data_IF_024086338289
#
_entry.id   IF_024086338289
#
_cell.length_a   1.000
_cell.length_b   1.000
_cell.length_c   1.000
_cell.angle_alpha   90.00
_cell.angle_beta   90.00
_cell.angle_gamma   90.00
#
_symmetry.space_group_name_H-M   'P 1'
#
loop_
_entity.id
_entity.type
_entity.pdbx_description
1 polymer ?
#
# COMPACT_ATOMS: atom_id res chain seq x y z
N UNK A 1 12.21 -0.54 -7.06
CA UNK A 1 11.79 -2.18 -6.97
C UNK A 1 10.28 -2.23 -6.62
N UNK A 2 9.60 -3.34 -7.81
CA UNK A 2 8.29 -3.59 -8.05
C UNK A 2 7.36 -4.30 -6.90
N UNK A 3 6.85 -4.07 -6.25
CA UNK A 3 5.90 -5.50 -5.47
C UNK A 3 4.25 -4.04 -4.82
N UNK A 4 3.20 -4.78 -5.09
CA UNK A 4 1.85 -4.99 -5.10
C UNK A 4 1.60 -4.98 -3.86
N UNK A 5 0.69 -4.32 -3.10
CA UNK A 5 0.05 -4.20 -2.18
C UNK A 5 -1.53 -4.33 -2.52
N UNK A 6 -2.13 -5.17 -2.28
CA UNK A 6 -3.58 -5.09 -2.50
C UNK A 6 -4.04 -5.40 -0.89
N UNK A 7 -5.22 -4.48 -1.34
CA UNK A 7 -6.55 -4.03 -0.05
C UNK A 7 -7.53 -4.68 -0.78
N UNK A 8 -8.77 -5.55 -0.58
CA UNK A 8 -9.51 -6.16 -0.76
C UNK A 8 -10.61 -6.50 0.07
N UNK A 9 -11.86 -6.12 0.57
CA UNK A 9 -12.70 -5.53 -0.30
C UNK A 9 -12.45 -3.79 0.11
N UNK A 10 -12.05 -3.36 -0.64
CA UNK A 10 -12.04 -1.98 -0.52
C UNK A 10 -13.76 -1.43 -1.09
N UNK A 11 -14.38 -1.43 -0.10
CA UNK A 11 -15.97 -0.45 0.23
C UNK A 11 -15.70 0.86 -0.34
N UNK A 12 -16.44 1.13 -1.12
CA UNK A 12 -16.58 2.88 -1.81
C UNK A 12 -17.88 2.74 -2.09
N UNK A 13 -18.53 4.14 -1.75
CA UNK A 13 -19.74 4.54 -2.60
C UNK A 13 -19.37 4.88 -3.45
N UNK A 14 -20.63 3.61 -4.38
CA UNK A 14 -20.95 3.99 -5.93
C UNK A 14 -22.06 4.31 -6.21
N UNK A 15 -22.09 4.94 -7.27
CA UNK A 15 -23.76 5.44 -7.69
C UNK A 15 -23.97 4.48 -8.74
N UNK A 16 -25.45 3.98 -8.68
CA UNK A 16 -25.70 3.17 -9.17
C UNK A 16 -27.15 3.28 -9.78
N UNK A 17 -27.47 4.01 -11.33
CA UNK A 17 -28.30 4.76 -11.39
C UNK A 17 -29.20 5.92 -10.36
N UNK A 18 -29.44 5.70 -9.57
CA UNK A 18 -30.37 6.75 -8.82
C UNK A 18 -29.56 6.55 -7.58
N UNK A 19 -29.31 5.19 -6.84
CA UNK A 19 -29.17 5.13 -5.78
C UNK A 19 -27.58 5.03 -5.38
N UNK A 20 -27.03 5.21 -4.21
CA UNK A 20 -25.97 4.97 -3.44
C UNK A 20 -25.53 3.77 -2.69
N UNK A 21 -24.91 2.83 -3.26
CA UNK A 21 -24.90 1.74 -2.85
C UNK A 21 -23.07 1.17 -2.71
N UNK A 22 -22.79 0.60 -1.46
CA UNK A 22 -21.56 0.23 -1.25
C UNK A 22 -21.41 -0.55 -1.85
N UNK A 23 -20.05 -1.12 -2.79
CA UNK A 23 -19.84 -2.00 -4.12
C UNK A 23 -17.94 -2.22 -3.44
N UNK A 24 -17.92 -3.27 -2.94
CA UNK A 24 -16.63 -4.00 -3.18
C UNK A 24 -15.51 -3.29 -4.40
N UNK A 25 -14.20 -3.21 -3.78
CA UNK A 25 -13.31 -2.48 -5.04
C UNK A 25 -11.91 -3.33 -4.79
N UNK A 26 -10.91 -3.91 -5.47
CA UNK A 26 -9.87 -4.25 -5.57
C UNK A 26 -8.75 -2.52 -5.16
N UNK A 27 -8.03 -2.55 -4.33
CA UNK A 27 -7.25 -1.26 -3.82
C UNK A 27 -5.93 -1.78 -4.27
N UNK A 28 -4.87 -1.59 -4.92
CA UNK A 28 -3.66 -1.35 -5.24
C UNK A 28 -3.03 -0.88 -5.35
N UNK A 29 -1.58 -0.66 -4.94
CA UNK A 29 -0.66 -0.01 -4.71
C UNK A 29 0.38 -0.45 -5.39
N UNK A 30 1.70 0.22 -6.53
CA UNK A 30 2.66 -0.21 -6.70
C UNK A 30 3.83 0.64 -6.41
N UNK A 31 4.67 -0.06 -5.45
CA UNK A 31 5.83 0.38 -4.35
C UNK A 31 7.23 1.00 -5.36
N UNK A 32 6.52 0.83 -7.06
CA UNK A 32 7.78 1.52 -7.49
C UNK A 32 7.50 2.87 -7.93
N UNK A 33 6.24 3.78 -7.27
CA UNK A 33 5.97 4.87 -7.07
C UNK A 33 6.05 5.76 -5.81
N UNK A 34 7.31 4.61 -5.21
CA UNK A 34 7.23 4.89 -3.33
C UNK A 34 7.96 6.28 -3.14
N UNK A 35 7.75 6.65 -2.02
CA UNK A 35 8.48 7.83 -1.57
C UNK A 35 8.24 8.15 -0.08
N UNK A 36 9.45 8.63 1.10
CA UNK A 36 11.32 8.94 0.37
C UNK A 36 11.28 7.24 0.47
N UNK A 37 12.60 7.09 -0.22
CA UNK A 37 13.26 5.69 -0.33
C UNK A 37 14.53 6.11 0.36
N UNK A 38 15.35 5.29 0.92
CA UNK A 38 16.31 4.89 1.99
C UNK A 38 17.75 4.82 0.76
N UNK A 39 18.05 6.48 -0.20
CA UNK A 39 18.90 6.37 -1.05
C UNK A 39 20.89 6.02 -0.46
N UNK A 40 20.60 5.61 1.04
CA UNK A 40 22.42 4.87 1.19
C UNK A 40 21.95 3.54 1.19
N UNK A 41 21.59 2.84 1.25
CA UNK A 41 21.13 1.44 1.30
C UNK A 41 20.79 0.34 0.14
N UNK A 42 21.67 0.02 -0.75
CA UNK A 42 20.91 -0.82 -1.74
C UNK A 42 20.76 -2.07 -2.08
N UNK A 43 19.88 -2.92 -2.22
CA UNK A 43 19.11 -4.07 -2.89
C UNK A 43 19.45 -4.69 -4.64
N UNK A 44 20.29 -4.89 -5.16
CA UNK A 44 19.72 -4.95 -6.49
C UNK A 44 19.68 -3.78 -7.36
N UNK A 45 20.52 -3.03 -7.02
CA UNK A 45 20.99 -1.55 -7.17
C UNK A 45 19.67 -0.90 -7.15
N UNK A 46 18.57 -0.95 -6.61
CA UNK A 46 17.57 -0.23 -6.25
C UNK A 46 17.47 -0.07 -4.48
N UNK A 47 17.63 1.45 -4.12
CA UNK A 47 17.27 2.02 -2.90
C UNK A 47 16.09 0.99 -1.97
N UNK A 48 16.25 0.99 -0.30
CA UNK A 48 15.43 -0.07 -0.04
C UNK A 48 14.07 0.80 0.50
N UNK A 49 13.66 0.50 0.94
CA UNK A 49 11.60 0.47 1.76
C UNK A 49 11.54 0.43 3.27
N UNK A 50 11.28 1.70 3.95
CA UNK A 50 11.70 0.73 5.45
C UNK A 50 10.26 1.67 5.49
N UNK A 51 9.35 1.62 7.15
CA UNK A 51 7.76 2.28 7.67
C UNK A 51 7.97 3.86 7.46
N UNK A 52 8.79 4.29 6.62
CA UNK A 52 8.64 5.74 6.62
C UNK A 52 8.28 5.97 4.84
N UNK A 53 8.39 4.69 3.83
CA UNK A 53 8.54 4.59 2.57
C UNK A 53 6.71 4.34 2.11
N UNK A 54 6.35 5.52 1.68
CA UNK A 54 4.84 5.41 1.18
C UNK A 54 4.67 5.45 -0.13
N UNK A 55 3.75 4.69 -0.51
CA UNK A 55 3.24 4.67 -1.91
C UNK A 55 2.41 6.14 -2.37
N UNK A 56 2.54 7.05 -2.99
CA UNK A 56 1.52 8.33 -2.60
C UNK A 56 0.46 8.12 -3.52
N UNK A 57 -0.27 7.05 -4.46
CA UNK A 57 -1.21 6.87 -4.91
C UNK A 57 -1.61 5.52 -4.78
N UNK A 58 -2.68 4.65 -4.52
CA UNK A 58 -3.37 3.80 -4.34
C UNK A 58 -4.64 3.62 -6.29
N UNK A 59 -4.83 2.38 -6.53
CA UNK A 59 -5.96 2.41 -7.78
C UNK A 59 -6.59 1.17 -7.76
N UNK A 60 -7.71 1.19 -8.51
CA UNK A 60 -8.42 -0.17 -8.61
C UNK A 60 -9.90 0.52 -8.25
N UNK A 61 -10.08 1.10 -7.32
CA UNK A 61 -11.42 1.66 -6.65
C UNK A 61 -11.92 3.13 -7.16
N UNK A 62 -11.28 3.48 -8.05
CA UNK A 62 -11.93 4.44 -8.91
C UNK A 62 -13.76 4.79 -9.66
N UNK A 63 -14.10 3.70 -9.76
CA UNK A 63 -15.64 3.53 -9.72
C UNK A 63 -16.40 4.06 -8.62
N UNK A 64 -15.96 4.28 -7.69
CA UNK A 64 -16.06 4.50 -6.22
C UNK A 64 -16.44 5.95 -6.41
N UNK A 65 -17.16 6.58 -7.08
CA UNK A 65 -16.76 8.34 -6.94
C UNK A 65 -17.59 8.81 -5.66
N UNK A 66 -18.14 8.72 -4.72
CA UNK A 66 -18.50 8.84 -4.18
C UNK A 66 -17.39 8.48 -2.90
N UNK A 67 -16.18 8.27 -3.15
CA UNK A 67 -15.38 8.34 -1.83
C UNK A 67 -15.34 6.68 -1.28
N UNK A 68 -14.47 6.19 -0.56
CA UNK A 68 -14.68 5.42 0.31
C UNK A 68 -15.15 5.49 1.54
N UNK A 69 -16.07 4.80 1.79
CA UNK A 69 -16.43 4.43 3.39
C UNK A 69 -16.38 4.90 4.48
N UNK A 70 -15.06 5.04 4.88
CA UNK A 70 -14.15 5.06 5.78
C UNK A 70 -13.13 6.59 5.82
N UNK A 71 -12.70 6.30 4.59
CA UNK A 71 -11.40 7.23 4.51
C UNK A 71 -11.95 8.57 3.74
N UNK A 72 -13.13 8.73 2.51
CA UNK A 72 -13.85 9.35 2.27
C UNK A 72 -12.75 9.92 1.36
N UNK A 73 -12.10 9.51 0.63
CA UNK A 73 -11.08 8.90 -0.31
C UNK A 73 -10.93 8.28 -1.21
N UNK A 74 -10.90 8.56 -2.27
CA UNK A 74 -10.76 7.68 -3.63
C UNK A 74 -9.42 7.40 -4.17
N UNK A 75 -8.43 8.17 -4.32
CA UNK A 75 -7.35 7.46 -4.23
C UNK A 75 -6.63 8.24 -2.98
N UNK A 76 -5.61 7.52 -1.89
CA UNK A 76 -4.92 8.14 -1.50
C UNK A 76 -3.45 7.31 -1.13
N UNK A 77 -2.47 7.42 0.39
CA UNK A 77 -0.96 7.13 0.19
C UNK A 77 -1.60 5.81 0.62
N UNK A 78 -0.15 5.02 0.46
CA UNK A 78 -0.67 3.74 0.90
C UNK A 78 0.65 3.30 2.25
N UNK A 79 0.49 3.57 3.42
CA UNK A 79 1.49 3.59 3.94
C UNK A 79 1.19 1.93 4.61
N UNK A 80 2.64 1.44 4.72
CA UNK A 80 3.07 0.17 5.99
C UNK A 80 2.47 0.19 7.36
N UNK A 81 1.42 -0.67 7.84
CA UNK A 81 1.34 -0.32 9.23
C UNK A 81 2.50 -1.18 10.21
N UNK A 82 2.84 -2.35 9.36
CA UNK A 82 3.98 -3.55 9.99
C UNK A 82 5.23 -3.78 8.69
N UNK A 83 6.35 -3.78 9.73
CA UNK A 83 7.99 -3.96 8.97
C UNK A 83 8.15 -5.26 9.72
N UNK A 84 9.25 -5.37 9.83
CA UNK A 84 10.35 -6.29 10.50
C UNK A 84 10.52 -6.32 11.35
N UNK A 85 10.30 -7.26 12.39
CA UNK A 85 10.65 -6.68 14.06
C UNK A 85 12.56 -6.96 14.29
N UNK A 86 12.95 -7.53 13.04
CA UNK A 86 14.46 -7.55 13.54
C UNK A 86 15.40 -6.65 12.57
N UNK A 87 14.80 -6.48 11.48
CA UNK A 87 15.61 -5.56 10.15
C UNK A 87 15.37 -4.41 10.29
N UNK A 88 16.37 -3.72 10.55
CA UNK A 88 16.00 -2.19 10.46
C UNK A 88 17.22 -1.76 9.15
N UNK A 89 16.37 -0.96 8.30
CA UNK A 89 16.77 -0.35 7.14
C UNK A 89 16.88 1.54 7.27
N UNK A 90 17.84 1.80 7.30
CA UNK A 90 18.09 3.04 8.43
C UNK A 90 17.55 3.14 9.68
N UNK A 91 16.74 3.89 10.22
CA UNK A 91 16.49 4.15 11.43
C UNK A 91 15.27 3.35 11.69
N UNK A 92 14.30 2.97 10.50
CA UNK A 92 13.11 2.32 10.78
C UNK A 92 13.26 0.46 10.40
N UNK A 93 11.64 0.16 10.82
CA UNK A 93 11.66 -1.15 10.58
C UNK A 93 11.45 -1.36 8.91
N UNK A 94 11.93 -2.50 8.32
CA UNK A 94 12.08 -2.62 6.54
C UNK A 94 10.79 -3.70 6.58
N UNK A 95 10.14 -2.81 5.53
CA UNK A 95 9.27 -3.29 4.82
C UNK A 95 9.45 -4.65 3.84
N UNK A 96 8.75 -5.95 4.20
CA UNK A 96 8.83 -7.14 3.96
C UNK A 96 7.37 -7.90 2.83
N UNK A 97 7.87 -9.02 2.26
CA UNK A 97 6.28 -9.23 1.63
C UNK A 97 5.73 -9.97 2.68
N UNK A 98 3.94 -9.74 2.60
CA UNK A 98 3.36 -9.79 4.06
C UNK A 98 3.51 -9.19 4.90
N UNK A 99 4.27 -8.02 4.55
CA UNK A 99 3.43 -6.48 5.55
C UNK A 99 2.48 -6.31 5.01
N UNK A 100 1.57 -6.02 6.48
CA UNK A 100 0.11 -5.07 6.28
C UNK A 100 0.80 -3.86 5.82
N UNK A 101 -0.45 -3.15 4.66
CA UNK A 101 -0.25 -2.06 4.32
C UNK A 101 -2.30 -1.68 4.49
N UNK A 102 -2.27 -0.35 4.33
CA UNK A 102 -3.07 0.11 5.07
C UNK A 102 -3.64 1.30 3.40
N UNK A 103 -4.37 1.02 2.72
CA UNK A 103 -4.77 1.89 1.38
C UNK A 103 -5.64 3.15 1.84
N UNK A 104 -5.76 4.17 0.97
CA UNK A 104 -6.52 5.61 1.10
C UNK A 104 -5.98 6.19 2.14
N UNK A 105 -4.49 6.47 2.96
CA UNK A 105 -4.73 7.37 3.40
C UNK A 105 -4.05 7.40 5.42
N UNK A 106 -4.36 7.96 6.10
CA UNK A 106 -4.12 7.61 7.29
C UNK A 106 -5.53 7.22 8.32
N UNK A 107 -6.50 7.46 7.59
CA UNK A 107 -7.80 7.21 7.93
C UNK A 107 -7.80 5.81 7.11
N UNK A 108 -7.42 4.56 7.25
CA UNK A 108 -7.69 3.67 6.40
C UNK A 108 -9.32 3.16 5.58
N UNK A 109 -8.84 2.90 4.41
CA UNK A 109 -10.29 2.58 4.08
C UNK A 109 -9.99 0.96 4.08
N UNK A 110 -9.26 0.56 3.73
CA UNK A 110 -8.88 -0.81 3.79
C UNK A 110 -7.76 -1.08 4.31
N UNK A 111 -7.12 -2.29 5.19
CA UNK A 111 -6.10 -2.79 5.08
C UNK A 111 -5.92 -3.78 4.22
N UNK A 112 -4.33 -4.08 3.55
CA UNK A 112 -4.09 -4.93 2.56
C UNK A 112 -2.73 -5.20 3.16
N UNK A 113 -2.13 -5.79 2.06
CA UNK A 113 -1.01 -6.97 2.11
C UNK A 113 -0.23 -6.47 0.96
N UNK A 114 0.86 -6.20 1.31
CA UNK A 114 2.04 -6.64 -0.01
C UNK A 114 2.25 -8.39 -0.29
N UNK A 115 1.69 -8.48 -1.36
CA UNK A 115 1.21 -9.90 -1.91
C UNK A 115 2.55 -10.14 -2.97
N UNK A 116 3.14 -9.40 -3.69
CA UNK A 116 4.28 -9.62 -4.09
C UNK A 116 6.13 -9.64 -3.86
N UNK A 117 6.93 -10.42 -3.85
CA UNK A 117 8.33 -9.94 -3.30
C UNK A 117 8.86 -8.78 -4.20
N UNK A 118 9.35 -7.48 -3.62
CA UNK A 118 9.70 -6.39 -4.35
C UNK A 118 10.99 -6.91 -5.54
N UNK A 119 11.70 -8.01 -5.14
CA UNK A 119 12.61 -8.60 -5.33
C UNK A 119 12.64 -10.26 -5.28
N UNK A 120 13.69 -11.12 -5.71
CA UNK A 120 13.70 -12.81 -5.41
C UNK A 120 15.15 -13.03 -5.10
N UNK A 121 16.12 -11.96 -5.19
CA UNK A 121 17.86 -12.65 -4.17
C UNK A 121 17.57 -12.00 -3.00
N UNK A 122 16.91 -11.43 -2.59
CA UNK A 122 16.78 -11.02 -0.84
C UNK A 122 15.81 -10.96 -0.31
N UNK A 123 15.25 -11.90 0.66
CA UNK A 123 14.33 -11.91 1.32
C UNK A 123 14.39 -11.74 2.74
N UNK A 124 13.58 -11.13 3.27
CA UNK A 124 12.86 -10.67 4.55
C UNK A 124 11.64 -11.64 5.30
N UNK A 125 11.88 -12.71 5.95
CA UNK A 125 11.11 -13.31 6.55
C UNK A 125 10.51 -12.80 8.13
N UNK A 126 11.59 -12.47 8.74
CA UNK A 126 11.12 -11.60 9.98
C UNK A 126 11.60 -10.36 10.00
#
# INVERSE_FOLDING_TARGET
MFALNLGFPDVCKTLVALAVVPIPYPNMSFTNTAIPNVFNQFIMCMPIHNLMTTVPTSTGNEPGLLLGVVSSLIKGPTIHMLGSVKIFRSIMPATKMLSVSGQNGMALNIPGMTLSPSQVKVLYFS
#
